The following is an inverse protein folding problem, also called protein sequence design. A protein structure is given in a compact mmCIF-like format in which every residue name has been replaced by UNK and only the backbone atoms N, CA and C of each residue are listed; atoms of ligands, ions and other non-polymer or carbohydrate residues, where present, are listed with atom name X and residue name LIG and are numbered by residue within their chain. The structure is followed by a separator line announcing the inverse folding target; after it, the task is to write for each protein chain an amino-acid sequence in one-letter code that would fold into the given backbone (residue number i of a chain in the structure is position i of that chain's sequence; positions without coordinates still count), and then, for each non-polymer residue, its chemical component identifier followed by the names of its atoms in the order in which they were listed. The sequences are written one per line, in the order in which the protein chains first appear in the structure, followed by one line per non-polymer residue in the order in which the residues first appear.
data_IF_067220647315
#
_entry.id   IF_067220647315
#
_cell.length_a   1.000
_cell.length_b   1.000
_cell.length_c   1.000
_cell.angle_alpha   90.00
_cell.angle_beta   90.00
_cell.angle_gamma   90.00
#
_symmetry.space_group_name_H-M   'P 1'
#
loop_
_entity.id
_entity.type
_entity.pdbx_description
1 polymer ?
#
# COMPACT_ATOMS: atom_id res chain seq x y z
N UNK A 1 -4.71 -3.77 -19.59
CA UNK A 1 -5.99 -3.02 -19.20
C UNK A 1 -5.53 -1.96 -19.23
N UNK A 2 -6.74 -1.37 -19.34
CA UNK A 2 -7.09 0.66 -20.10
C UNK A 2 -7.34 1.52 -19.03
N UNK A 3 -7.15 2.48 -18.44
CA UNK A 3 -7.49 3.55 -17.28
C UNK A 3 -9.22 3.61 -17.64
N UNK A 4 -9.48 3.35 -18.41
CA UNK A 4 -10.97 3.44 -18.62
C UNK A 4 -11.74 2.11 -18.47
N UNK A 5 -11.38 1.19 -18.21
CA UNK A 5 -11.61 -0.15 -17.91
C UNK A 5 -11.69 -0.24 -16.03
N UNK A 6 -11.19 0.58 -15.68
CA UNK A 6 -11.12 0.70 -14.13
C UNK A 6 -12.50 0.93 -13.38
N UNK A 7 -12.76 0.11 -12.38
CA UNK A 7 -14.45 0.25 -11.65
C UNK A 7 -14.23 0.66 -10.03
N UNK A 8 -14.74 1.59 -9.57
CA UNK A 8 -14.76 1.96 -8.51
C UNK A 8 -14.71 0.37 -7.67
N UNK A 9 -13.77 0.65 -6.64
CA UNK A 9 -13.37 -0.16 -5.72
C UNK A 9 -11.94 -0.91 -6.27
N UNK A 10 -11.45 -0.63 -7.47
CA UNK A 10 -10.41 -1.54 -7.92
C UNK A 10 -8.89 -1.04 -6.84
N UNK A 11 -8.00 -2.43 -7.21
CA UNK A 11 -6.89 -1.79 -6.05
C UNK A 11 -5.56 -1.92 -6.84
N UNK A 12 -4.97 -0.51 -6.95
CA UNK A 12 -3.90 -0.54 -7.78
C UNK A 12 -2.31 -1.23 -7.03
N UNK A 13 -1.92 -1.66 -7.39
CA UNK A 13 -0.89 -2.44 -6.49
C UNK A 13 0.69 -1.96 -7.37
N UNK A 14 1.25 -1.18 -7.11
CA UNK A 14 2.54 -0.36 -7.50
C UNK A 14 3.98 -1.63 -7.46
N UNK A 15 5.24 -1.59 -8.62
CA UNK A 15 5.80 -2.10 -8.56
C UNK A 15 6.66 -0.76 -8.40
N UNK A 16 7.16 -0.37 -7.68
CA UNK A 16 8.14 1.36 -7.59
C UNK A 16 9.45 1.40 -7.65
N UNK A 17 10.55 2.20 -8.13
CA UNK A 17 11.71 2.78 -8.56
C UNK A 17 12.32 3.28 -7.89
N UNK A 18 11.49 3.91 -6.71
CA UNK A 18 12.29 4.73 -5.92
C UNK A 18 13.13 3.45 -5.42
N UNK A 19 13.81 4.79 -3.97
CA UNK A 19 15.16 3.73 -3.45
C UNK A 19 14.24 3.21 -2.10
N UNK A 20 13.01 3.51 -1.33
CA UNK A 20 12.22 3.10 -0.59
C UNK A 20 11.64 1.94 -1.19
N UNK A 21 10.90 2.33 -2.15
CA UNK A 21 10.41 0.92 -2.90
C UNK A 21 11.16 -0.15 -3.31
N UNK A 22 12.13 0.14 -3.62
CA UNK A 22 13.06 -0.90 -3.96
C UNK A 22 13.51 -1.83 -2.79
N UNK A 23 13.43 -1.33 -1.25
CA UNK A 23 13.80 -1.62 -0.31
C UNK A 23 12.16 -2.09 0.27
N UNK A 24 11.32 -1.84 0.29
CA UNK A 24 9.66 -2.35 0.50
C UNK A 24 10.12 -4.01 0.08
N UNK A 25 10.35 -4.04 -1.63
CA UNK A 25 10.23 -4.74 -2.59
C UNK A 25 11.01 -6.37 -1.52
N UNK A 26 12.35 -5.51 -1.53
CA UNK A 26 13.15 -6.50 -1.03
C UNK A 26 12.71 -7.28 0.11
N UNK A 27 12.30 -6.62 0.89
CA UNK A 27 12.12 -7.54 2.28
C UNK A 27 10.47 -8.36 1.91
N UNK A 28 9.61 -7.37 1.35
CA UNK A 28 8.54 -8.00 1.48
C UNK A 28 8.07 -8.94 0.04
N UNK A 29 8.46 -8.49 -1.25
CA UNK A 29 7.92 -9.08 -2.03
C UNK A 29 7.56 -8.28 -3.71
N UNK A 30 6.85 -8.20 -4.59
CA UNK A 30 6.67 -7.78 -5.83
C UNK A 30 5.94 -6.13 -5.51
N UNK A 31 5.42 -5.85 -4.62
CA UNK A 31 5.04 -4.56 -4.73
C UNK A 31 5.45 -3.57 -3.63
N UNK A 32 5.23 -1.94 -3.61
CA UNK A 32 5.81 -1.41 -2.74
C UNK A 32 4.84 -0.77 -2.46
N UNK A 33 3.70 -0.28 -3.17
CA UNK A 33 2.84 0.67 -2.58
C UNK A 33 1.20 0.22 -3.38
N UNK A 34 -0.06 0.46 -2.47
CA UNK A 34 -0.89 0.04 -3.10
C UNK A 34 -1.96 1.01 -2.81
N UNK A 35 -2.89 1.36 -3.72
CA UNK A 35 -4.03 2.46 -3.74
C UNK A 35 -5.32 1.72 -3.70
N UNK A 36 -6.71 2.45 -3.86
CA UNK A 36 -7.85 2.02 -4.05
C UNK A 36 -8.49 3.28 -5.25
N UNK A 37 -9.20 3.08 -5.97
CA UNK A 37 -9.83 3.31 -7.02
C UNK A 37 -11.67 3.91 -7.30
N UNK A 38 -11.78 5.27 -7.12
CA UNK A 38 -13.01 5.90 -6.97
C UNK A 38 -12.62 6.63 -7.69
N UNK A 39 -14.00 6.84 -9.16
CA UNK A 39 -14.36 8.13 -10.02
C UNK A 39 -13.49 9.17 -10.36
N UNK A 40 -12.14 8.47 -11.13
CA UNK A 40 -11.21 8.99 -11.98
C UNK A 40 -10.41 9.28 -10.77
N UNK A 41 -10.50 9.07 -9.44
CA UNK A 41 -9.51 9.47 -8.59
C UNK A 41 -8.92 7.89 -7.88
N UNK A 42 -7.38 8.50 -7.43
CA UNK A 42 -7.11 6.99 -6.21
C UNK A 42 -6.95 7.38 -5.13
N UNK A 43 -7.10 7.06 -4.17
CA UNK A 43 -6.97 7.50 -2.22
C UNK A 43 -5.89 6.34 -2.08
N UNK A 44 -5.48 6.82 -1.08
CA UNK A 44 -3.79 6.16 -0.25
C UNK A 44 -2.98 7.02 0.56
N UNK A 45 -2.98 6.69 1.09
CA UNK A 45 -1.74 6.85 2.29
C UNK A 45 -0.20 7.41 1.51
N UNK A 46 0.15 8.52 1.92
CA UNK A 46 1.88 8.20 1.20
C UNK A 46 2.76 9.33 1.68
N UNK A 47 3.91 9.08 2.09
CA UNK A 47 4.88 9.45 2.83
C UNK A 47 4.79 11.24 2.47
N UNK A 48 4.72 11.36 1.17
CA UNK A 48 4.95 12.91 1.37
C UNK A 48 3.86 13.79 1.07
N UNK A 49 3.05 13.25 1.40
CA UNK A 49 1.51 13.83 1.76
C UNK A 49 0.92 13.32 3.06
N UNK A 50 -0.60 12.48 2.95
CA UNK A 50 -0.73 11.70 3.84
C UNK A 50 -1.93 11.01 3.58
N UNK A 51 -3.10 10.57 4.35
CA UNK A 51 -4.05 9.93 3.61
C UNK A 51 -4.86 11.13 2.78
N UNK A 52 -4.56 10.95 1.15
CA UNK A 52 -5.21 11.94 0.10
C UNK A 52 -6.04 11.16 -1.35
N UNK A 53 -6.73 12.04 -1.52
CA UNK A 53 -7.26 11.35 -3.09
C UNK A 53 -6.54 12.65 -4.18
N UNK A 54 -6.07 11.70 -5.01
CA UNK A 54 -5.08 12.32 -6.19
C UNK A 54 -6.00 12.26 -7.41
N UNK A 55 -5.99 12.75 -8.64
CA UNK A 55 -6.27 12.06 -9.79
C UNK A 55 -5.22 11.08 -10.41
N UNK A 56 -5.75 10.30 -10.54
CA UNK A 56 -4.98 8.82 -11.38
C UNK A 56 -3.76 9.14 -12.19
N UNK A 57 -3.95 10.46 -13.28
CA UNK A 57 -2.77 10.72 -14.19
C UNK A 57 -1.79 11.89 -13.84
N UNK A 58 -1.97 11.98 -12.61
CA UNK A 58 -1.34 12.35 -11.70
C UNK A 58 -0.06 11.52 -10.36
N UNK A 59 -0.58 10.50 -10.88
CA UNK A 59 0.20 9.25 -9.69
C UNK A 59 1.14 8.17 -10.78
N UNK A 60 0.50 8.22 -11.83
CA UNK A 60 1.42 6.92 -12.61
C UNK A 60 2.35 7.79 -13.00
N UNK A 61 3.50 7.19 -13.37
CA UNK A 61 5.04 7.16 -13.27
C UNK A 61 5.54 6.50 -14.84
N UNK A 62 5.91 6.37 -15.65
CA UNK A 62 6.37 5.57 -16.85
C UNK A 62 7.18 4.68 -16.72
N UNK A 63 8.16 4.80 -15.67
CA UNK A 63 8.98 3.63 -15.22
C UNK A 63 8.73 2.60 -14.15
N UNK A 64 7.49 2.95 -13.57
CA UNK A 64 6.59 2.21 -12.89
C UNK A 64 5.59 1.05 -12.88
N UNK A 65 5.15 -0.25 -12.88
CA UNK A 65 4.28 -1.35 -13.02
C UNK A 65 3.03 -1.16 -11.78
N UNK A 66 1.89 -1.04 -12.62
CA UNK A 66 0.89 -0.73 -12.50
C UNK A 66 -0.29 -2.43 -12.38
N UNK A 67 -0.08 -3.00 -11.10
CA UNK A 67 -1.16 -4.28 -11.47
C UNK A 67 -2.33 -4.25 -10.53
N UNK A 68 -3.38 -3.92 -11.06
CA UNK A 68 -4.57 -4.12 -10.79
C UNK A 68 -5.70 -5.39 -10.91
N UNK A 69 -6.36 -5.09 -9.51
CA UNK A 69 -7.45 -6.92 -8.54
C UNK A 69 -8.56 -5.39 -8.21
N UNK A 70 -9.44 -6.81 -7.46
CA UNK A 70 -10.68 -6.28 -6.97
C UNK A 70 -10.85 -7.30 -6.43
N UNK A 71 -11.60 -7.17 -4.83
CA UNK A 71 -12.58 -8.25 -4.53
C UNK A 71 -13.91 -8.35 -4.85
N UNK A 72 -14.31 -9.19 -5.88
CA UNK A 72 -15.63 -9.45 -6.18
C UNK A 72 -16.79 -8.95 -5.32
N UNK A 73 -16.55 -9.17 -4.11
CA UNK A 73 -17.99 -9.14 -3.06
C UNK A 73 -17.41 -7.53 -2.24
N UNK A 74 -16.67 -6.57 -2.84
CA UNK A 74 -16.68 -5.39 -2.46
C UNK A 74 -18.08 -4.48 -2.00
N UNK A 75 -18.19 -3.73 -1.10
CA UNK A 75 -19.27 -3.11 -0.77
C UNK A 75 -19.00 -1.88 -1.13
N UNK A 76 -18.91 -1.21 -2.21
CA UNK A 76 -18.10 -0.06 -2.71
C UNK A 76 -18.75 1.27 -2.34
N UNK A 77 -19.64 1.37 -2.12
CA UNK A 77 -20.20 2.74 -1.14
C UNK A 77 -19.80 2.88 0.59
N UNK A 78 -19.65 1.87 0.80
CA UNK A 78 -19.05 1.45 2.39
C UNK A 78 -17.80 1.57 2.54
N UNK A 79 -17.35 1.42 1.50
CA UNK A 79 -15.41 1.44 1.11
C UNK A 79 -14.98 2.48 0.91
N UNK A 80 -15.73 3.51 0.26
CA UNK A 80 -15.82 4.63 -0.16
C UNK A 80 -16.26 5.67 1.01
N UNK A 81 -16.91 5.59 1.37
CA UNK A 81 -17.08 6.30 2.90
C UNK A 81 -16.04 6.13 3.85
N UNK A 82 -15.87 5.23 3.93
CA UNK A 82 -14.42 5.07 5.30
C UNK A 82 -13.00 5.83 4.36
N UNK A 83 -12.81 5.46 3.16
CA UNK A 83 -11.70 6.32 2.49
C UNK A 83 -11.93 7.65 2.55
N UNK A 84 -13.29 8.14 2.27
CA UNK A 84 -13.43 9.62 2.84
C UNK A 84 -13.07 10.28 4.30
N UNK A 85 -13.13 9.13 5.12
CA UNK A 85 -13.44 9.78 6.23
C UNK A 85 -11.92 9.86 6.82
N UNK A 86 -11.23 8.77 6.48
CA UNK A 86 -9.51 8.90 6.91
C UNK A 86 -8.71 9.71 6.07
N UNK A 87 -9.58 10.80 5.39
CA UNK A 87 -8.56 12.01 4.55
C UNK A 87 -8.09 12.60 5.25
N UNK A 88 -6.64 12.98 4.94
CA UNK A 88 -5.83 13.57 6.12
C UNK A 88 -5.29 13.37 7.12
N UNK A 89 -5.57 12.34 7.70
CA UNK A 89 -4.69 11.59 8.41
C UNK A 89 -3.38 11.28 8.23
N UNK A 90 -2.47 11.21 8.99
CA UNK A 90 -1.12 11.59 9.06
C UNK A 90 -0.30 10.16 8.25
N UNK A 91 1.09 10.47 7.89
CA UNK A 91 1.35 9.28 6.96
C UNK A 91 2.09 8.34 8.79
N UNK A 92 1.81 6.69 8.57
CA UNK A 92 2.38 6.39 9.58
C UNK A 92 4.36 6.18 9.57
N UNK A 93 4.87 6.55 9.59
CA UNK A 93 6.13 6.46 9.65
C UNK A 93 7.10 5.19 10.14
N UNK A 94 6.72 5.52 11.30
CA UNK A 94 7.45 4.31 12.31
C UNK A 94 6.83 2.81 11.77
N UNK A 95 5.47 2.55 11.08
CA UNK A 95 5.14 1.18 11.07
C UNK A 95 4.61 0.79 12.61
N UNK A 96 4.80 0.97 13.21
CA UNK A 96 4.34 0.75 14.28
C UNK A 96 3.03 0.18 14.54
N UNK A 97 2.31 -0.89 14.99
CA UNK A 97 1.01 -0.95 15.29
C UNK A 97 0.02 0.03 16.22
N UNK A 98 -1.02 0.36 16.23
CA UNK A 98 -1.93 1.12 16.78
C UNK A 98 -1.27 2.65 16.47
N UNK A 99 -0.02 3.25 15.77
CA UNK A 99 0.32 4.44 15.78
C UNK A 99 -0.46 5.78 15.17
N UNK A 100 -0.32 6.50 15.34
CA UNK A 100 -1.62 7.62 15.15
C UNK A 100 -1.65 7.84 12.86
N UNK A 101 -2.16 7.64 12.12
CA UNK A 101 -2.54 7.91 11.00
C UNK A 101 -2.37 6.19 10.20
N UNK A 102 -1.89 6.75 8.83
CA UNK A 102 -1.41 5.09 8.11
C UNK A 102 -0.33 4.57 7.45
N UNK A 103 0.28 3.37 7.14
CA UNK A 103 1.43 3.72 5.85
C UNK A 103 0.23 3.02 5.07
N UNK A 104 0.83 3.05 3.41
CA UNK A 104 0.10 2.55 2.52
C UNK A 104 -0.91 1.83 2.55
N UNK A 105 -0.40 0.11 2.94
CA UNK A 105 -1.58 -1.01 2.87
C UNK A 105 -2.46 -0.83 4.30
N UNK A 106 -1.95 -0.47 5.46
CA UNK A 106 -2.49 -0.32 6.71
C UNK A 106 -3.82 0.77 6.46
N UNK A 107 -3.80 1.89 5.67
CA UNK A 107 -4.81 2.62 4.80
C UNK A 107 -6.05 1.22 4.08
N UNK A 108 -5.34 1.09 2.84
CA UNK A 108 -6.05 0.17 2.68
C UNK A 108 -6.94 -1.45 3.33
N UNK A 109 -6.05 -1.87 4.46
CA UNK A 109 -6.92 -2.75 5.43
C UNK A 109 -7.98 -2.00 6.27
N UNK A 110 -7.32 -1.07 6.66
CA UNK A 110 -8.64 -0.08 7.68
C UNK A 110 -9.94 -0.05 6.63
N UNK A 111 -9.76 0.62 5.59
CA UNK A 111 -11.31 0.85 4.42
C UNK A 111 -11.59 -0.30 4.14
N UNK A 112 -10.83 -1.38 4.08
CA UNK A 112 -11.52 -2.71 3.05
C UNK A 112 -11.32 -3.85 3.84
N UNK A 113 -11.57 -4.00 5.31
CA UNK A 113 -11.41 -5.05 6.97
C UNK A 113 -11.37 -6.59 6.14
N UNK A 114 -10.71 -7.34 4.85
CA UNK A 114 -10.84 -8.45 5.04
C UNK A 114 -9.28 -9.06 4.79
N UNK A 115 -8.52 -8.59 5.47
CA UNK A 115 -6.64 -8.94 5.35
C UNK A 115 -6.61 -9.30 6.77
N UNK A 116 -5.85 -10.12 6.89
CA UNK A 116 -5.26 -10.46 7.77
C UNK A 116 -3.97 -9.88 8.36
N UNK A 117 -3.51 -9.34 9.17
CA UNK A 117 -1.99 -8.91 9.33
C UNK A 117 -0.87 -10.21 9.54
N UNK A 118 0.18 -9.76 9.39
CA UNK A 118 1.27 -10.77 9.30
C UNK A 118 2.94 -10.40 9.91
N UNK A 119 3.41 -11.23 10.37
CA UNK A 119 4.82 -10.38 10.85
C UNK A 119 5.35 -9.54 10.03
N UNK A 120 5.94 -8.15 10.99
CA UNK A 120 6.33 -7.24 9.48
C UNK A 120 8.01 -7.87 9.43
N UNK A 121 8.32 -7.74 8.22
CA UNK A 121 9.40 -8.22 7.46
C UNK A 121 10.88 -6.88 6.86
N UNK A 122 11.60 -6.58 7.79
CA UNK A 122 12.57 -5.72 6.87
C UNK A 122 13.89 -6.37 6.61
N UNK A 123 14.33 -7.36 6.02
CA UNK A 123 15.08 -8.01 5.03
C UNK A 123 15.14 -9.59 4.90
N UNK A 124 15.76 -9.97 4.93
CA UNK A 124 15.72 -11.54 4.86
C UNK A 124 16.19 -12.41 5.95
N UNK A 125 16.51 -14.17 5.65
CA UNK A 125 16.81 -14.91 7.08
C UNK A 125 18.13 -15.20 6.92
N UNK A 126 19.14 -14.43 5.90
CA UNK A 126 20.28 -14.09 6.33
C UNK A 126 20.92 -12.72 7.38
N UNK A 127 20.23 -11.76 6.69
CA UNK A 127 20.27 -10.38 7.29
C UNK A 127 18.54 -10.05 7.57
N UNK A 128 17.66 -10.36 8.85
CA UNK A 128 16.83 -10.08 9.10
C UNK A 128 16.19 -7.91 9.31
N UNK A 129 17.37 -7.85 9.09
CA UNK A 129 17.28 -6.20 9.06
C UNK A 129 18.03 -5.55 8.33
N UNK A 130 17.70 -5.35 6.62
CA UNK A 130 18.87 -4.90 6.01
C UNK A 130 19.54 -3.38 6.17
N UNK A 131 20.20 -2.86 5.61
CA UNK A 131 21.36 -1.79 6.23
C UNK A 131 20.04 -0.65 5.77
N UNK A 132 19.31 -0.88 4.99
CA UNK A 132 18.55 0.57 4.78
C UNK A 132 17.77 0.87 5.19
N UNK A 133 16.89 -0.18 6.25
CA UNK A 133 15.87 -0.17 7.49
C UNK A 133 16.73 0.41 8.76
N UNK A 134 17.63 -0.43 8.64
CA UNK A 134 19.20 0.40 10.13
C UNK A 134 19.01 1.80 9.82
N UNK A 135 19.21 2.39 9.05
CA UNK A 135 19.27 3.33 8.59
C UNK A 135 18.15 4.14 9.16
N UNK A 136 17.09 3.95 8.13
CA UNK A 136 15.52 4.52 8.56
C UNK A 136 15.29 4.90 9.91
N UNK A 137 15.69 3.41 10.53
CA UNK A 137 15.17 3.54 12.23
C UNK A 137 15.81 4.33 13.00
N UNK A 138 17.09 4.30 12.46
CA UNK A 138 18.12 5.42 13.25
C UNK A 138 17.70 6.65 12.89
N UNK A 139 17.21 6.95 12.24
CA UNK A 139 16.93 8.90 11.78
C UNK A 139 16.06 8.86 13.00
N UNK A 140 14.94 8.25 12.69
CA UNK A 140 13.71 7.97 13.11
C UNK A 140 14.15 8.24 15.25
N UNK A 141 15.04 7.77 15.61
CA UNK A 141 15.30 6.94 16.86
C UNK A 141 14.30 5.94 17.91
N UNK A 142 14.16 4.90 16.72
CA UNK A 142 12.94 4.15 17.22
C UNK A 142 14.14 2.73 16.87
N UNK A 143 13.35 1.61 17.82
CA UNK A 143 13.89 0.70 16.94
C UNK A 143 13.23 -0.09 16.16
N UNK A 144 13.35 -1.46 15.24
CA UNK A 144 12.61 -1.66 13.84
C UNK A 144 11.76 -3.13 14.78
N UNK A 145 10.09 -2.28 14.08
CA UNK A 145 9.26 -3.14 14.84
C UNK A 145 9.38 -4.45 14.59
N UNK A 146 9.85 -5.58 14.12
CA UNK A 146 10.78 -6.18 13.10
C UNK A 146 9.43 -7.74 14.13
N UNK A 147 8.85 -8.49 13.14
CA UNK A 147 7.68 -9.42 13.75
C UNK A 147 6.21 -8.96 14.34
N UNK A 148 6.33 -7.32 14.46
CA UNK A 148 4.87 -7.20 14.75
C UNK A 148 4.07 -6.93 14.10
N UNK A 149 3.23 -7.24 13.98
CA UNK A 149 1.53 -7.64 13.42
C UNK A 149 1.42 -6.30 12.27
N UNK A 150 1.24 -6.27 11.29
CA UNK A 150 1.37 -5.38 10.07
C UNK A 150 0.93 -5.97 8.95
N UNK A 151 1.00 -5.46 7.67
CA UNK A 151 0.40 -5.60 6.60
C UNK A 151 1.44 -5.12 5.79
N UNK A 152 1.53 -5.52 4.29
CA UNK A 152 2.32 -4.74 3.29
C UNK A 152 1.79 -5.03 2.21
N UNK A 153 1.88 -4.33 0.55
CA UNK A 153 1.33 -4.59 -0.30
C UNK A 153 1.45 -6.25 -0.98
N UNK A 154 2.52 -6.47 -0.83
CA UNK A 154 2.66 -7.99 -1.53
C UNK A 154 1.65 -9.08 -0.69
N UNK A 155 1.92 -8.64 0.24
CA UNK A 155 1.00 -9.71 1.21
C UNK A 155 -0.91 -9.61 0.81
N UNK A 156 -1.21 -8.14 0.52
CA UNK A 156 -2.14 -7.77 0.13
C UNK A 156 -2.77 -9.08 -1.08
N UNK A 157 -1.61 -8.88 -1.88
CA UNK A 157 -1.95 -8.69 -3.06
C UNK A 157 -2.15 -10.44 -3.45
N UNK A 158 -1.52 -11.45 -2.33
CA UNK A 158 -1.67 -12.42 -2.05
C UNK A 158 -3.22 -13.08 -2.06
N UNK A 159 -4.07 -11.98 -1.29
CA UNK A 159 -5.22 -12.57 -0.77
C UNK A 159 -5.67 -13.51 -1.74
N UNK A 160 -6.63 -14.58 -1.41
CA UNK A 160 -7.05 -15.22 -2.39
C UNK A 160 -8.70 -14.61 -2.24
N UNK A 161 -9.04 -13.56 -1.57
CA UNK A 161 -10.08 -13.45 -1.90
C UNK A 161 -10.18 -12.15 -3.29
N UNK A 162 -8.78 -11.70 -3.54
CA UNK A 162 -8.96 -10.59 -4.65
C UNK A 162 -8.58 -11.35 -6.12
N UNK A 163 -9.07 -10.86 -7.20
CA UNK A 163 -9.04 -11.25 -8.42
C UNK A 163 -8.23 -10.71 -9.49
N UNK A 164 -7.22 -10.68 -9.99
CA UNK A 164 -6.22 -10.02 -10.72
C UNK A 164 -7.02 -9.58 -12.47
N UNK A 165 -6.92 -8.40 -12.26
CA UNK A 165 -7.83 -7.77 -13.24
C UNK A 165 -6.71 -7.49 -14.87
N UNK A 166 -5.77 -7.39 -14.57
CA UNK A 166 -4.36 -7.25 -15.45
C UNK A 166 -3.41 -6.05 -14.63
N UNK A 167 -2.11 -5.61 -15.98
CA UNK A 167 -1.35 -4.40 -15.56
C UNK A 167 -2.15 -3.61 -16.65
N UNK A 168 -2.17 -2.11 -15.88
CA UNK A 168 -2.86 -1.21 -16.49
C UNK A 168 -1.50 -0.39 -17.23
N UNK A 169 -2.14 0.01 -18.52
CA UNK A 169 -1.49 0.93 -19.44
C UNK A 169 -2.35 1.85 -19.91
N UNK A 170 -1.72 3.08 -20.57
CA UNK A 170 -2.64 4.25 -20.84
C UNK A 170 -3.36 4.10 -22.22
#
# INVERSE_FOLDING_TARGET
MKIQDLQNGDLIFTVGSSEIATAIRAATGSYSHVTIFFNGEIYHATHEKRAVNQDLSDVLQDEDIYDVYCYPAIEVEAVFKRAKLHLGKPYNFSFYPQSDGFYCSEYIAEILPIFDTIPMQFGDEENPISDFWKAYYRELGLDVPLNQPGTNPSQLAQSSKLIYKGELHD
#
